data_IF_990671557923
#
_entry.id   IF_990671557923
#
_cell.length_a   1.000
_cell.length_b   1.000
_cell.length_c   1.000
_cell.angle_alpha   90.00
_cell.angle_beta   90.00
_cell.angle_gamma   90.00
#
_symmetry.space_group_name_H-M   'P 1'
#
loop_
_entity.id
_entity.type
_entity.pdbx_description
1 polymer ?
#
# COMPACT_ATOMS: atom_id res chain seq x y z
N UNK A 1 0.11 -1.37 -6.72
CA UNK A 1 1.28 -2.17 -7.13
C UNK A 1 2.35 -1.37 -7.38
N UNK A 2 3.30 -1.72 -6.31
CA UNK A 2 4.63 -0.87 -6.92
C UNK A 2 5.53 -1.77 -8.21
N UNK A 3 5.99 -1.14 -9.17
CA UNK A 3 6.94 -1.64 -10.14
C UNK A 3 8.69 -0.80 -9.84
N UNK A 4 9.59 -1.30 -9.28
CA UNK A 4 10.49 -1.39 -9.18
C UNK A 4 11.68 -0.85 -10.43
N UNK A 5 12.39 -0.33 -10.73
CA UNK A 5 13.53 -0.21 -11.42
C UNK A 5 14.49 -1.40 -11.18
N UNK A 6 15.67 -1.73 -12.03
CA UNK A 6 16.85 -2.69 -11.40
C UNK A 6 17.78 -1.61 -10.39
N UNK A 7 17.52 -0.41 -10.87
CA UNK A 7 18.68 0.90 -10.22
C UNK A 7 18.22 0.48 -8.68
N UNK A 8 16.69 0.45 -8.59
CA UNK A 8 16.01 1.11 -6.79
C UNK A 8 16.78 -0.32 -6.16
N UNK A 9 16.22 -1.82 -7.19
CA UNK A 9 16.47 -2.72 -6.74
C UNK A 9 18.00 -3.15 -5.87
N UNK A 10 18.92 -2.71 -6.80
CA UNK A 10 20.44 -3.07 -7.00
C UNK A 10 20.12 -2.35 -5.13
N UNK A 11 20.47 -1.23 -5.13
CA UNK A 11 20.39 -0.12 -4.00
C UNK A 11 19.75 -0.98 -2.62
N UNK A 12 18.38 -0.83 -2.69
CA UNK A 12 17.81 -1.63 -1.44
C UNK A 12 18.58 -3.27 -1.01
N UNK A 13 18.90 -4.00 -2.17
CA UNK A 13 19.42 -5.59 -2.43
C UNK A 13 20.67 -5.04 -1.48
N UNK A 14 21.52 -4.08 -1.93
CA UNK A 14 22.90 -3.72 -1.39
C UNK A 14 22.87 -3.37 -0.10
N UNK A 15 21.61 -2.22 0.28
CA UNK A 15 21.79 -2.64 2.03
C UNK A 15 20.92 -3.36 2.64
N UNK A 16 20.53 -4.26 2.07
CA UNK A 16 20.42 -5.88 2.82
C UNK A 16 18.56 -5.85 3.23
N UNK A 17 18.05 -5.42 2.31
CA UNK A 17 16.63 -5.06 2.71
C UNK A 17 16.12 -6.54 2.00
N UNK A 18 15.32 -6.93 3.17
CA UNK A 18 14.17 -8.25 2.33
C UNK A 18 13.13 -7.37 1.49
N UNK A 19 12.31 -8.51 1.11
CA UNK A 19 10.82 -7.88 -0.07
C UNK A 19 9.80 -7.88 1.25
N UNK A 20 9.84 -8.31 2.40
CA UNK A 20 9.29 -8.55 3.73
C UNK A 20 9.20 -7.18 4.61
N UNK A 21 10.91 -6.69 4.84
CA UNK A 21 10.99 -5.23 5.25
C UNK A 21 10.15 -4.13 4.71
N UNK A 22 10.43 -4.39 2.96
CA UNK A 22 10.05 -3.19 2.40
C UNK A 22 8.21 -3.25 2.76
N UNK A 23 7.93 -4.30 2.94
CA UNK A 23 6.31 -4.70 3.04
C UNK A 23 5.93 -4.03 4.68
N UNK A 24 6.59 -4.48 5.78
CA UNK A 24 6.23 -3.73 6.89
C UNK A 24 7.06 -2.26 6.72
N UNK A 25 8.02 -1.97 6.29
CA UNK A 25 8.10 -0.30 6.31
C UNK A 25 7.22 0.78 5.48
N UNK A 26 6.36 -0.07 4.58
CA UNK A 26 5.40 0.27 4.05
C UNK A 26 4.10 0.57 5.02
N UNK A 27 3.53 -0.53 5.74
CA UNK A 27 3.04 -0.31 6.79
C UNK A 27 3.20 0.83 7.51
N UNK A 28 4.17 0.49 8.07
CA UNK A 28 4.45 1.58 9.26
C UNK A 28 4.77 2.81 8.75
N UNK A 29 5.24 3.28 7.61
CA UNK A 29 5.01 4.86 7.34
C UNK A 29 3.71 5.22 6.65
N UNK A 30 2.81 4.40 6.45
CA UNK A 30 1.42 4.74 5.82
C UNK A 30 0.21 4.63 7.17
N UNK A 31 1.05 4.52 8.20
CA UNK A 31 -0.23 4.76 9.36
C UNK A 31 -0.56 5.93 9.60
N UNK A 32 -1.75 6.15 9.97
CA UNK A 32 -2.73 7.21 10.15
C UNK A 32 -3.71 7.19 11.31
N UNK A 33 -4.06 8.12 11.99
CA UNK A 33 -4.89 7.81 12.90
C UNK A 33 -6.63 7.89 12.43
N UNK A 34 -7.31 7.04 12.86
CA UNK A 34 -8.72 6.58 12.65
C UNK A 34 -9.56 7.82 12.22
N UNK A 35 -9.50 8.41 13.11
CA UNK A 35 -9.72 9.84 13.13
C UNK A 35 -9.62 11.11 11.92
N UNK A 36 -8.58 10.78 11.63
CA UNK A 36 -8.29 11.54 10.25
C UNK A 36 -8.72 11.05 9.00
N UNK A 37 -9.15 10.04 9.29
CA UNK A 37 -9.54 8.94 7.87
C UNK A 37 -11.06 8.88 8.21
N UNK A 38 -11.80 9.47 8.81
CA UNK A 38 -13.37 10.17 8.63
C UNK A 38 -13.85 10.17 7.21
N UNK A 39 -14.65 9.48 6.86
CA UNK A 39 -15.44 10.75 5.29
C UNK A 39 -15.94 11.65 6.03
N UNK A 40 -15.72 13.31 5.00
CA UNK A 40 -15.84 14.68 5.36
C UNK A 40 -15.52 15.25 4.65
N UNK A 41 -15.85 16.68 4.58
CA UNK A 41 -15.41 17.55 2.86
C UNK A 41 -14.21 17.42 2.57
N UNK A 42 -13.72 17.21 2.88
CA UNK A 42 -12.13 16.78 2.58
C UNK A 42 -11.48 15.47 2.01
N UNK A 43 -12.40 14.50 2.46
CA UNK A 43 -11.92 13.01 2.63
C UNK A 43 -12.92 12.40 2.18
N UNK A 44 -13.12 12.14 0.72
CA UNK A 44 -14.38 11.73 -0.05
C UNK A 44 -14.75 9.80 0.52
N UNK A 45 -13.83 9.55 0.23
CA UNK A 45 -13.49 8.11 0.05
C UNK A 45 -12.20 7.28 1.33
N UNK A 46 -13.07 7.92 2.93
CA UNK A 46 -12.67 7.61 4.00
C UNK A 46 -13.75 6.46 4.42
N UNK A 47 -13.24 6.05 5.85
CA UNK A 47 -13.91 4.85 7.09
C UNK A 47 -15.29 5.99 7.10
N UNK A 48 -16.48 5.19 6.97
CA UNK A 48 -17.72 5.65 7.34
C UNK A 48 -18.06 6.05 8.85
N UNK A 49 -18.57 7.26 8.76
CA UNK A 49 -18.44 7.73 10.45
C UNK A 49 -19.55 6.91 11.12
N UNK A 50 -20.53 6.56 10.82
CA UNK A 50 -21.15 5.98 11.58
C UNK A 50 -20.83 4.72 12.18
N UNK A 51 -19.92 4.51 11.61
CA UNK A 51 -19.26 2.93 12.09
C UNK A 51 -18.18 3.32 13.30
N UNK A 52 -18.10 4.24 13.54
CA UNK A 52 -17.28 5.46 14.93
C UNK A 52 -18.02 5.89 15.43
N UNK A 53 -19.24 6.05 15.52
CA UNK A 53 -20.14 6.83 15.79
C UNK A 53 -20.02 6.77 18.18
N UNK A 54 -20.09 5.84 18.07
CA UNK A 54 -19.54 5.82 19.27
C UNK A 54 -18.28 5.02 19.92
N UNK A 55 -17.08 5.33 19.24
CA UNK A 55 -15.58 5.02 19.17
C UNK A 55 -15.19 6.01 20.24
N UNK A 56 -14.56 5.45 21.34
CA UNK A 56 -13.67 5.77 22.10
C UNK A 56 -12.59 7.13 21.18
N UNK A 57 -12.25 7.49 22.36
CA UNK A 57 -10.59 8.20 21.97
C UNK A 57 -9.68 7.36 21.35
N UNK A 58 -9.29 6.35 22.75
CA UNK A 58 -8.66 5.19 21.99
C UNK A 58 -8.32 4.94 20.83
N UNK A 59 -9.91 4.06 20.28
CA UNK A 59 -10.38 3.76 18.91
C UNK A 59 -9.85 4.88 18.11
N UNK A 60 -9.98 6.01 18.44
CA UNK A 60 -10.10 7.10 16.99
C UNK A 60 -8.51 7.44 17.38
N UNK A 61 -8.03 7.38 17.76
CA UNK A 61 -6.30 7.36 17.68
C UNK A 61 -5.94 6.60 17.49
N UNK A 62 -6.16 5.00 17.46
CA UNK A 62 -5.57 4.17 17.05
C UNK A 62 -4.64 4.37 15.65
N UNK A 63 -3.73 3.80 15.69
CA UNK A 63 -2.71 4.07 14.17
C UNK A 63 -2.83 2.93 13.31
N UNK A 64 -3.88 3.15 12.38
CA UNK A 64 -3.92 2.01 11.08
C UNK A 64 -3.10 2.25 9.52
N UNK A 65 -2.45 1.21 9.23
CA UNK A 65 -2.18 1.63 8.46
C UNK A 65 -2.53 1.31 6.58
N UNK A 66 -2.46 1.90 5.42
CA UNK A 66 -2.73 1.89 4.46
C UNK A 66 -3.50 0.57 4.20
N UNK A 67 -2.83 -0.45 3.96
CA UNK A 67 -3.03 -1.70 3.13
C UNK A 67 -3.90 -2.77 4.57
N UNK A 68 -4.63 -3.41 4.14
CA UNK A 68 -4.93 -4.62 5.27
C UNK A 68 -3.85 -5.46 5.51
N UNK A 69 -3.35 -6.06 4.66
CA UNK A 69 -2.22 -6.65 5.33
C UNK A 69 -0.94 -6.92 4.31
N UNK A 70 0.14 -7.15 4.49
CA UNK A 70 1.23 -6.92 3.81
C UNK A 70 0.90 -7.53 2.23
N UNK A 71 0.32 -8.97 2.49
CA UNK A 71 -0.01 -9.68 1.07
C UNK A 71 -0.41 -8.78 -0.27
N UNK A 72 -1.08 -7.78 0.34
CA UNK A 72 -2.03 -6.76 -0.72
C UNK A 72 -0.85 -5.72 -1.21
N UNK A 73 0.82 -6.07 -0.19
CA UNK A 73 1.01 -5.03 -0.90
C UNK A 73 2.23 -5.99 -2.16
N UNK A 74 1.42 -5.59 -3.48
CA UNK A 74 2.38 -6.35 -4.95
C UNK A 74 3.60 -5.54 -4.90
N UNK A 75 4.74 -6.09 -4.86
CA UNK A 75 6.32 -5.36 -5.72
C UNK A 75 6.36 -6.19 -6.50
N UNK A 76 6.91 -6.01 -8.12
CA UNK A 76 7.43 -6.36 -9.06
C UNK A 76 8.73 -5.72 -9.67
N UNK A 77 9.68 -6.21 -10.54
CA UNK A 77 10.62 -5.56 -10.78
C UNK A 77 10.36 -5.22 -12.41
N UNK A 78 10.41 -4.20 -13.07
CA UNK A 78 10.33 -4.04 -14.10
C UNK A 78 11.15 -2.80 -14.79
N UNK A 79 11.59 -2.99 -16.06
CA UNK A 79 12.59 -2.21 -16.84
C UNK A 79 13.43 -2.53 -17.50
N UNK A 80 14.77 -1.69 -17.53
CA UNK A 80 16.00 -1.41 -17.79
C UNK A 80 16.99 -1.27 -17.40
N UNK A 81 18.43 -0.65 -17.85
CA UNK A 81 19.06 0.43 -17.33
C UNK A 81 19.43 1.73 -17.51
N UNK A 82 18.22 2.03 -18.28
CA UNK A 82 17.71 2.80 -19.35
C UNK A 82 17.35 4.18 -17.99
N UNK A 83 17.45 4.09 -16.55
CA UNK A 83 16.94 5.27 -15.89
C UNK A 83 15.94 4.99 -14.72
N UNK A 84 16.64 5.51 -14.16
CA UNK A 84 15.26 5.70 -12.29
C UNK A 84 14.40 5.71 -12.11
N UNK A 85 13.36 4.79 -12.90
CA UNK A 85 12.04 5.62 -12.83
C UNK A 85 11.02 4.54 -12.01
N UNK A 86 10.75 4.40 -10.92
CA UNK A 86 9.82 3.39 -10.26
C UNK A 86 8.35 3.96 -10.20
N UNK A 87 7.61 2.98 -10.58
CA UNK A 87 5.78 3.48 -10.49
C UNK A 87 4.96 2.87 -10.03
N UNK A 88 3.94 3.25 -8.94
CA UNK A 88 3.18 3.26 -7.83
C UNK A 88 1.80 2.99 -9.27
N UNK A 89 1.01 2.07 -9.22
CA UNK A 89 -0.47 1.32 -9.75
C UNK A 89 -0.96 1.32 -9.08
N UNK A 90 -2.28 2.25 -8.75
CA UNK A 90 -2.99 2.52 -7.94
C UNK A 90 -4.02 1.39 -8.40
N UNK A 91 -4.59 0.71 -7.11
CA UNK A 91 -5.39 0.13 -6.56
C UNK A 91 -6.59 0.76 -6.93
N UNK A 92 -8.01 0.08 -7.47
CA UNK A 92 -9.33 -0.23 -6.97
C UNK A 92 -9.86 -0.55 -5.99
N UNK A 93 -10.69 -0.52 -5.63
CA UNK A 93 -12.04 -1.56 -4.53
C UNK A 93 -11.30 -2.78 -4.55
N UNK A 94 -11.09 -3.20 -3.41
CA UNK A 94 -10.70 -4.83 -3.15
C UNK A 94 -11.70 -5.59 -3.21
N UNK A 95 -11.94 -7.05 -2.93
CA UNK A 95 -12.36 -8.18 -2.26
C UNK A 95 -13.43 -7.97 -3.42
N UNK A 96 -14.74 -8.65 -3.21
CA UNK A 96 -16.02 -9.06 -3.93
C UNK A 96 -16.83 -8.60 -4.68
N UNK A 97 -16.57 -7.19 -4.33
CA UNK A 97 -16.74 -5.77 -5.26
C UNK A 97 -15.97 -5.36 -5.84
N UNK A 98 -14.83 -6.05 -6.00
CA UNK A 98 -13.37 -5.43 -6.59
C UNK A 98 -12.28 -5.99 -7.19
N UNK A 99 -11.00 -5.60 -7.68
CA UNK A 99 -10.04 -6.16 -8.54
C UNK A 99 -9.07 -6.71 -7.87
N UNK A 100 -8.75 -8.06 -7.63
CA UNK A 100 -7.88 -8.66 -7.40
C UNK A 100 -6.68 -8.38 -8.42
N UNK A 101 -4.81 -8.03 -7.93
CA UNK A 101 -4.35 -8.26 -8.79
C UNK A 101 -3.42 -9.17 -9.56
N UNK A 102 -3.49 -10.16 -10.13
CA UNK A 102 -2.55 -11.13 -10.94
C UNK A 102 -2.06 -10.80 -11.75
N UNK A 103 -0.25 -11.72 -11.97
CA UNK A 103 0.37 -11.66 -12.31
C UNK A 103 0.41 -12.85 -13.14
N UNK A 104 0.63 -13.20 -14.54
CA UNK A 104 0.79 -14.09 -15.51
C UNK A 104 1.59 -13.94 -15.81
N UNK A 105 3.09 -15.02 -16.41
CA UNK A 105 3.81 -15.45 -17.45
C UNK A 105 3.10 -15.57 -18.86
N UNK A 106 3.40 -14.41 -19.43
CA UNK A 106 2.84 -14.89 -21.00
C UNK A 106 3.83 -15.92 -21.56
N UNK A 107 3.48 -17.07 -22.32
CA UNK A 107 4.37 -17.73 -23.05
C UNK A 107 3.93 -17.66 -24.83
N UNK A 108 4.57 -17.08 -25.41
CA UNK A 108 4.94 -17.33 -26.88
C UNK A 108 4.02 -18.46 -27.69
#
# INVERSE_FOLDING_TARGET
MLVLCPEHVATIWEDGWSKEQIRDRIQEITQRPVRSLLRNEEVGAGLDPNQFANASDEELNRMIPKFRNNENIHIMVAGSEAGKFSAVLEGWASGATGSIPTSRKIND
#
